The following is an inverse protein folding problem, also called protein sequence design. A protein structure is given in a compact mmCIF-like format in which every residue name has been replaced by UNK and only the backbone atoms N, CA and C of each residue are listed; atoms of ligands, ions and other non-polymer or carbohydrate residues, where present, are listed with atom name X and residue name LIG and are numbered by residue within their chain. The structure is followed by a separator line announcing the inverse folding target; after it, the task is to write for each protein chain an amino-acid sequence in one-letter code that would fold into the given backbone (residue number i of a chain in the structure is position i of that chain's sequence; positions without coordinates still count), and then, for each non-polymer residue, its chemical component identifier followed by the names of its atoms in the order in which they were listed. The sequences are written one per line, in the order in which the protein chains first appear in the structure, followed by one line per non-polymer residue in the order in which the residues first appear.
data_IF_603799760979
#
_entry.id   IF_603799760979
#
_cell.length_a   1.000
_cell.length_b   1.000
_cell.length_c   1.000
_cell.angle_alpha   90.00
_cell.angle_beta   90.00
_cell.angle_gamma   90.00
#
_symmetry.space_group_name_H-M   'P 1'
#
loop_
_entity.id
_entity.type
_entity.pdbx_description
1 polymer ?
#
# COMPACT_ATOMS: atom_id res chain seq x y z
N UNK A 1 -16.15 44.35 -20.77
CA UNK A 1 -16.74 43.09 -20.06
C UNK A 1 -15.47 42.55 -20.40
N UNK A 2 -14.62 42.23 -19.07
CA UNK A 2 -13.59 41.44 -19.76
C UNK A 2 -13.66 39.87 -19.26
N UNK A 3 -14.15 39.11 -20.23
CA UNK A 3 -13.77 37.96 -20.06
C UNK A 3 -12.05 36.99 -19.21
N UNK A 4 -12.39 36.73 -18.06
CA UNK A 4 -11.44 35.91 -17.95
C UNK A 4 -11.81 33.85 -18.54
N UNK A 5 -10.90 33.94 -18.94
CA UNK A 5 -10.47 32.59 -19.16
C UNK A 5 -9.80 31.47 -18.18
N UNK A 6 -10.62 30.82 -17.69
CA UNK A 6 -9.60 29.90 -16.68
C UNK A 6 -9.34 28.61 -17.35
N UNK A 7 -7.97 28.91 -17.54
CA UNK A 7 -7.43 27.69 -17.74
C UNK A 7 -7.28 26.50 -17.03
N UNK A 8 -8.72 25.53 -17.24
CA UNK A 8 -8.24 24.43 -16.01
C UNK A 8 -7.11 23.72 -16.68
N UNK A 9 -6.20 23.42 -15.61
CA UNK A 9 -5.44 22.78 -16.31
C UNK A 9 -5.66 21.16 -16.40
N UNK A 10 -5.43 20.88 -17.67
CA UNK A 10 -5.90 19.03 -17.33
C UNK A 10 -4.70 18.35 -17.08
N UNK A 11 -5.13 17.33 -15.87
CA UNK A 11 -4.57 16.52 -15.18
C UNK A 11 -3.87 15.30 -16.27
N UNK A 12 -3.10 16.14 -16.99
CA UNK A 12 -2.68 14.53 -17.98
C UNK A 12 -2.58 13.37 -17.06
N UNK A 13 -2.82 11.93 -17.63
CA UNK A 13 -3.11 10.98 -16.92
C UNK A 13 -1.45 10.61 -17.26
N UNK A 14 -0.13 10.05 -17.06
CA UNK A 14 0.47 9.25 -17.17
C UNK A 14 0.71 7.45 -16.84
N UNK A 15 -0.81 7.28 -16.54
CA UNK A 15 -0.51 5.71 -16.43
C UNK A 15 -0.89 4.88 -17.70
N UNK A 16 0.65 3.98 -17.82
CA UNK A 16 0.55 3.33 -18.74
C UNK A 16 -0.32 2.63 -19.58
N UNK A 17 -0.50 3.13 -20.98
CA UNK A 17 -2.03 3.04 -21.75
C UNK A 17 -2.42 1.69 -22.29
N UNK A 18 -1.76 0.60 -21.44
CA UNK A 18 -2.01 -0.67 -21.78
C UNK A 18 -2.78 -1.10 -20.42
N UNK A 19 -2.33 -0.18 -19.34
CA UNK A 19 -2.89 -0.79 -18.08
C UNK A 19 -4.60 -1.03 -17.67
N UNK A 20 -5.14 -2.14 -17.41
CA UNK A 20 -6.41 -2.26 -17.38
C UNK A 20 -7.03 -1.84 -15.77
N UNK A 21 -6.19 -1.93 -14.43
CA UNK A 21 -6.91 -2.12 -13.69
C UNK A 21 -7.07 -0.62 -13.15
N UNK A 22 -8.46 -0.07 -12.01
CA UNK A 22 -8.98 0.89 -11.87
C UNK A 22 -8.49 0.86 -10.27
N UNK A 23 -8.27 2.59 -9.79
CA UNK A 23 -8.43 2.61 -8.34
C UNK A 23 -9.11 2.00 -7.28
N UNK A 24 -8.82 1.87 -6.25
CA UNK A 24 -10.07 0.32 -5.32
C UNK A 24 -10.64 1.78 -4.89
N UNK A 25 -11.85 1.46 -4.64
CA UNK A 25 -12.75 2.35 -4.01
C UNK A 25 -14.22 1.21 -3.61
N UNK A 26 -14.65 1.39 -2.47
CA UNK A 26 -15.82 0.98 -2.28
C UNK A 26 -16.35 1.75 -0.94
N UNK A 27 -17.75 1.51 -0.15
CA UNK A 27 -18.72 1.81 0.47
C UNK A 27 -18.13 2.46 1.94
N UNK A 28 -16.61 1.44 2.53
CA UNK A 28 -16.30 1.76 3.39
C UNK A 28 -15.00 2.15 3.41
N UNK A 29 -14.41 1.80 2.77
CA UNK A 29 -12.63 2.19 2.29
C UNK A 29 -13.13 3.35 0.93
N UNK A 30 -13.13 4.33 1.06
CA UNK A 30 -13.47 5.54 0.13
C UNK A 30 -12.06 5.64 -0.82
N UNK A 31 -11.16 5.38 -1.14
CA UNK A 31 -9.88 5.80 -1.31
C UNK A 31 -9.74 6.42 -3.09
N UNK A 32 -10.16 5.70 -3.95
CA UNK A 32 -10.05 6.26 -4.99
C UNK A 32 -8.73 6.28 -5.22
N UNK A 33 -7.93 6.94 -6.29
CA UNK A 33 -6.58 7.38 -6.34
C UNK A 33 -6.03 7.62 -5.11
N UNK A 34 -4.81 6.90 -4.88
CA UNK A 34 -4.57 7.34 -3.08
C UNK A 34 -3.48 8.81 -4.11
N UNK A 35 -3.12 9.98 -2.99
CA UNK A 35 -2.65 11.42 -3.36
C UNK A 35 -1.22 10.86 -2.69
N UNK A 36 -0.18 11.93 -3.72
CA UNK A 36 1.14 11.53 -3.17
C UNK A 36 1.54 12.98 -3.13
N UNK A 37 2.31 14.09 -2.21
CA UNK A 37 1.89 13.43 -0.87
C UNK A 37 0.82 12.77 -0.12
N UNK A 38 1.22 11.81 1.05
CA UNK A 38 0.34 11.18 1.97
C UNK A 38 0.29 9.42 1.69
N UNK A 39 -0.27 9.21 2.35
CA UNK A 39 -0.63 7.75 2.77
C UNK A 39 -0.77 6.66 1.63
N UNK A 40 0.12 5.94 1.29
CA UNK A 40 -0.83 4.74 0.15
C UNK A 40 -0.71 3.56 1.02
N UNK A 41 -2.15 3.52 1.32
CA UNK A 41 -3.11 2.10 2.33
C UNK A 41 -2.38 0.87 1.53
N UNK A 42 -1.68 -0.26 1.64
CA UNK A 42 -1.17 -1.29 0.95
C UNK A 42 -2.28 -1.94 0.52
N UNK A 43 -3.12 -2.61 1.51
CA UNK A 43 -4.26 -3.17 1.45
C UNK A 43 -5.30 -2.27 0.08
N UNK A 44 -5.11 -1.27 -0.38
CA UNK A 44 -6.35 -0.87 -1.06
C UNK A 44 -5.20 -0.79 -2.55
N UNK A 45 -5.04 -1.80 -3.03
CA UNK A 45 -4.42 -2.09 -4.36
C UNK A 45 -5.37 -1.62 -5.13
N UNK A 46 -5.15 -1.76 -6.74
CA UNK A 46 -6.37 -1.39 -7.30
C UNK A 46 -7.49 -2.49 -7.79
N UNK A 47 -7.92 -2.49 -8.49
CA UNK A 47 -8.92 -3.40 -9.01
C UNK A 47 -8.69 -4.07 -10.37
N UNK A 48 -8.45 -5.25 -10.71
CA UNK A 48 -8.62 -5.82 -12.00
C UNK A 48 -8.13 -7.09 -12.18
N UNK A 49 -7.55 -8.24 -10.98
CA UNK A 49 -7.58 -9.02 -10.75
C UNK A 49 -5.82 -9.43 -10.60
N UNK A 50 -5.90 -10.76 -10.65
CA UNK A 50 -4.24 -11.52 -11.35
C UNK A 50 -3.75 -10.99 -12.46
N UNK A 51 -2.63 -10.69 -12.45
CA UNK A 51 -1.88 -10.18 -13.53
C UNK A 51 -2.02 -8.52 -14.00
N UNK A 52 -2.87 -8.03 -13.05
CA UNK A 52 -3.53 -6.62 -14.30
C UNK A 52 -2.93 -5.48 -12.49
N UNK A 53 -4.15 -5.88 -11.83
CA UNK A 53 -3.60 -5.28 -9.97
C UNK A 53 -2.91 -5.72 -9.64
N UNK A 54 -2.44 -6.87 -9.20
CA UNK A 54 -1.57 -7.66 -8.36
C UNK A 54 -1.09 -8.82 -8.86
N UNK A 55 -0.01 -9.71 -8.64
CA UNK A 55 0.13 -10.63 -8.95
C UNK A 55 0.97 -11.38 -7.41
N UNK A 56 -0.07 -12.66 -6.96
CA UNK A 56 0.40 -13.36 -6.16
C UNK A 56 0.67 -15.08 -6.76
N UNK A 57 1.21 -15.35 -5.65
CA UNK A 57 1.59 -17.19 -5.60
C UNK A 57 0.57 -17.85 -5.48
N UNK A 58 -0.68 -16.95 -4.39
CA UNK A 58 -1.40 -17.64 -3.83
C UNK A 58 -2.81 -17.57 -4.26
N UNK A 59 -4.13 -18.44 -4.44
CA UNK A 59 -4.88 -17.84 -5.30
C UNK A 59 -6.55 -17.63 -4.29
N UNK A 60 -5.82 -17.68 -3.38
CA UNK A 60 -6.98 -16.87 -2.10
C UNK A 60 -6.13 -16.30 -0.68
N UNK A 61 -6.69 -14.90 -0.32
CA UNK A 61 -5.84 -14.76 0.88
C UNK A 61 -6.37 -15.32 2.31
N UNK A 62 -4.69 -15.94 2.44
CA UNK A 62 -4.48 -16.37 3.78
C UNK A 62 -4.41 -15.61 4.93
N UNK A 63 -4.17 -14.46 5.07
CA UNK A 63 -3.83 -13.19 6.03
C UNK A 63 -4.85 -13.07 7.13
N UNK A 64 -4.79 -14.01 8.30
CA UNK A 64 -5.07 -14.13 9.34
C UNK A 64 -6.59 -14.42 9.33
N UNK A 65 -6.64 -15.52 8.52
CA UNK A 65 -8.13 -16.16 8.13
C UNK A 65 -9.50 -15.23 7.49
N UNK A 66 -8.68 -13.59 7.31
CA UNK A 66 -9.70 -12.77 6.97
C UNK A 66 -11.11 -13.09 6.38
N UNK A 67 -10.40 -13.51 4.72
CA UNK A 67 -11.39 -14.35 3.96
C UNK A 67 -11.69 -15.62 4.06
N UNK A 68 -11.40 -16.07 4.63
CA UNK A 68 -11.92 -17.83 4.93
C UNK A 68 -13.06 -17.74 5.65
N UNK A 69 -14.20 -18.83 4.43
CA UNK A 69 -15.47 -19.06 5.15
C UNK A 69 -16.12 -19.28 6.66
N UNK A 70 -14.60 -19.79 7.39
CA UNK A 70 -14.98 -20.04 8.50
C UNK A 70 -14.57 -18.81 9.45
N UNK A 71 -14.28 -17.61 8.47
CA UNK A 71 -14.36 -16.18 9.51
C UNK A 71 -14.13 -16.04 10.23
N UNK A 72 -13.31 -15.79 11.15
CA UNK A 72 -13.53 -15.13 12.26
C UNK A 72 -13.05 -13.78 12.61
N UNK A 73 -14.83 -13.18 12.31
CA UNK A 73 -14.70 -11.95 12.86
C UNK A 73 -14.94 -12.00 14.18
N UNK A 74 -14.36 -11.82 14.71
CA UNK A 74 -14.19 -12.02 16.31
C UNK A 74 -15.36 -11.51 17.57
N UNK A 75 -16.23 -12.96 17.83
CA UNK A 75 -17.39 -12.23 19.01
C UNK A 75 -16.52 -11.40 19.94
N UNK A 76 -16.90 -10.42 20.20
CA UNK A 76 -16.70 -9.19 21.30
C UNK A 76 -15.62 -8.08 20.61
N UNK A 77 -15.46 -8.34 19.76
CA UNK A 77 -14.41 -7.09 19.11
C UNK A 77 -15.33 -6.43 18.35
N UNK A 78 -15.50 -5.18 18.59
CA UNK A 78 -16.88 -4.39 17.65
C UNK A 78 -16.58 -3.69 16.51
N UNK A 79 -15.31 -4.06 15.84
CA UNK A 79 -14.32 -3.43 14.86
C UNK A 79 -13.38 -4.44 13.90
N UNK A 80 -13.78 -5.57 13.94
CA UNK A 80 -12.81 -6.78 13.43
C UNK A 80 -13.82 -6.41 11.76
N UNK A 81 -12.60 -6.33 11.22
CA UNK A 81 -12.67 -6.70 9.85
C UNK A 81 -12.48 -7.78 9.04
N UNK A 82 -14.04 -8.50 8.20
CA UNK A 82 -14.29 -9.40 7.65
C UNK A 82 -14.58 -9.34 6.41
N UNK A 83 -13.78 -10.41 5.60
CA UNK A 83 -14.21 -10.24 4.21
C UNK A 83 -13.82 -9.20 3.12
N UNK A 84 -12.96 -9.14 3.12
CA UNK A 84 -12.00 -8.13 2.65
C UNK A 84 -11.03 -8.62 1.25
N UNK A 85 -11.66 -8.77 0.39
CA UNK A 85 -11.05 -9.15 -1.07
C UNK A 85 -10.72 -10.44 -1.50
N UNK A 86 -11.98 -11.42 -0.26
CA UNK A 86 -12.09 -12.64 -0.56
C UNK A 86 -11.96 -13.22 -1.70
N UNK A 87 -11.66 -12.98 -3.10
CA UNK A 87 -11.34 -13.56 -3.96
C UNK A 87 -10.74 -13.29 -4.65
N UNK A 88 -9.35 -13.04 -3.84
CA UNK A 88 -7.99 -12.72 -4.34
C UNK A 88 -7.17 -13.19 -3.76
N UNK A 89 -5.90 -13.35 -4.34
CA UNK A 89 -4.39 -14.01 -4.12
C UNK A 89 -3.63 -12.80 -2.52
N UNK A 90 -3.77 -11.78 -3.05
CA UNK A 90 -2.60 -11.16 -1.93
C UNK A 90 -2.98 -10.95 -0.30
N UNK A 91 -2.45 -11.88 0.31
CA UNK A 91 -2.68 -12.13 2.02
C UNK A 91 -2.22 -11.08 2.83
N UNK A 92 -3.95 -9.86 3.32
CA UNK A 92 -4.46 -9.39 3.94
C UNK A 92 -4.50 -9.49 5.35
N UNK A 93 -3.60 -9.23 6.14
CA UNK A 93 -4.49 -8.85 7.62
C UNK A 93 -4.68 -7.87 8.22
N UNK A 94 -4.75 -7.58 9.67
CA UNK A 94 -5.23 -6.41 10.56
C UNK A 94 -4.19 -6.56 11.55
N UNK A 95 -3.69 -5.52 11.93
CA UNK A 95 -3.23 -5.12 13.06
C UNK A 95 -3.86 -5.09 14.67
N UNK A 96 -3.45 -5.67 15.78
CA UNK A 96 -4.37 -5.70 16.57
C UNK A 96 -5.30 -7.12 16.85
N UNK A 97 -5.21 -7.78 15.43
CA UNK A 97 -5.86 -8.96 15.91
C UNK A 97 -5.24 -10.12 17.06
N UNK A 98 -5.82 -10.93 17.55
CA UNK A 98 -6.11 -12.14 18.17
C UNK A 98 -4.51 -12.31 18.63
N UNK A 99 -3.77 -12.81 17.34
CA UNK A 99 -2.75 -12.79 17.76
C UNK A 99 -1.44 -12.02 18.22
N UNK A 100 -1.72 -10.82 17.75
CA UNK A 100 -0.86 -9.25 18.10
C UNK A 100 -1.51 -8.31 18.73
N UNK A 101 -2.65 -8.43 19.51
CA UNK A 101 -3.21 -8.02 20.57
C UNK A 101 -2.12 -7.54 21.63
N UNK A 102 -1.51 -8.30 22.05
CA UNK A 102 -0.61 -7.88 23.12
C UNK A 102 1.44 -8.08 22.80
N UNK A 103 1.39 -7.80 22.16
CA UNK A 103 3.18 -8.10 21.54
C UNK A 103 3.75 -6.79 22.13
N UNK A 104 5.06 -7.03 21.80
CA UNK A 104 5.66 -5.55 22.47
C UNK A 104 6.08 -4.76 20.87
N UNK A 105 5.37 -3.84 21.27
CA UNK A 105 5.77 -2.90 19.69
C UNK A 105 6.08 -2.24 20.54
N UNK A 106 7.48 -1.24 19.32
CA UNK A 106 8.17 0.26 19.32
C UNK A 106 7.36 1.14 19.00
N UNK A 107 6.58 0.48 18.40
CA UNK A 107 5.37 1.69 17.44
C UNK A 107 4.08 0.95 17.44
N UNK A 108 2.81 1.44 18.13
CA UNK A 108 1.90 0.73 18.37
C UNK A 108 0.83 1.45 17.14
N UNK A 109 0.49 -0.01 16.51
CA UNK A 109 -0.05 0.77 15.34
C UNK A 109 -1.67 0.87 15.47
N UNK A 110 -2.54 1.37 14.26
CA UNK A 110 -4.14 1.39 14.78
C UNK A 110 -4.45 0.01 14.89
N UNK A 111 -5.44 0.15 16.13
CA UNK A 111 -6.33 -0.89 15.78
C UNK A 111 -7.19 -1.23 14.51
N UNK A 112 -6.92 -2.53 14.16
CA UNK A 112 -7.73 -2.98 12.90
C UNK A 112 -6.95 -1.82 11.39
N UNK A 113 -5.48 -1.51 11.71
CA UNK A 113 -5.25 -1.05 10.65
C UNK A 113 -4.84 -2.18 9.50
N UNK A 114 -5.16 -2.62 8.42
CA UNK A 114 -5.17 -3.50 7.54
C UNK A 114 -3.22 -3.38 6.86
N UNK A 115 -2.71 -4.47 6.35
CA UNK A 115 -1.43 -4.99 5.85
C UNK A 115 -0.81 -5.75 4.95
N UNK A 116 -0.51 -5.81 4.19
CA UNK A 116 -0.21 -6.93 3.42
C UNK A 116 0.88 -7.62 3.88
N UNK A 117 0.93 -8.83 4.41
CA UNK A 117 2.06 -10.28 4.60
C UNK A 117 2.16 -11.13 4.22
N UNK A 118 2.92 -12.25 4.54
CA UNK A 118 2.84 -13.19 4.00
C UNK A 118 3.87 -13.42 2.60
N UNK A 119 4.07 -12.31 1.91
CA UNK A 119 5.08 -11.73 0.81
C UNK A 119 5.90 -12.96 0.40
N UNK A 120 5.74 -13.31 -0.90
CA UNK A 120 6.59 -14.41 -1.68
C UNK A 120 7.82 -13.61 -2.56
N UNK A 121 8.77 -14.03 -3.38
CA UNK A 121 9.80 -13.19 -4.04
C UNK A 121 9.24 -13.09 -5.52
N UNK A 122 8.77 -12.19 -6.14
CA UNK A 122 7.79 -11.87 -7.51
C UNK A 122 6.76 -11.33 -7.56
N UNK A 123 6.19 -11.15 -6.10
CA UNK A 123 4.58 -10.86 -6.39
C UNK A 123 4.88 -9.61 -6.22
N UNK A 124 3.84 -8.64 -6.76
CA UNK A 124 3.42 -7.12 -6.84
C UNK A 124 1.71 -6.88 -6.49
N UNK A 125 1.96 -5.79 -5.89
CA UNK A 125 0.39 -4.52 -6.11
C UNK A 125 1.20 -3.45 -6.73
N UNK A 126 -0.42 -3.03 -7.57
CA UNK A 126 -0.73 -1.78 -8.81
C UNK A 126 -1.44 -1.00 -7.65
N UNK A 127 -1.27 0.22 -7.61
CA UNK A 127 -1.58 1.35 -6.73
C UNK A 127 -2.15 2.58 -8.15
N UNK A 128 -3.23 3.20 -8.48
CA UNK A 128 -3.15 4.03 -9.14
C UNK A 128 -3.40 5.25 -7.67
N UNK A 129 -2.24 5.90 -8.15
CA UNK A 129 -2.14 7.38 -7.60
C UNK A 129 -2.29 8.57 -8.03
N UNK A 130 -2.24 9.72 -7.64
CA UNK A 130 -2.43 11.10 -8.09
C UNK A 130 -1.20 12.21 -7.52
N UNK A 131 -0.43 12.31 -7.98
CA UNK A 131 0.77 13.02 -7.51
C UNK A 131 0.31 14.39 -7.41
N UNK A 132 0.51 14.91 -6.43
CA UNK A 132 0.12 16.78 -6.58
C UNK A 132 1.41 17.31 -7.23
N UNK A 133 2.38 17.08 -6.29
CA UNK A 133 3.69 17.75 -6.56
C UNK A 133 4.82 16.82 -6.74
N UNK A 134 5.89 17.79 -7.75
CA UNK A 134 6.95 16.90 -7.96
C UNK A 134 7.88 17.44 -6.83
N UNK A 135 8.76 16.58 -6.62
CA UNK A 135 10.04 16.66 -5.08
C UNK A 135 10.62 15.77 -4.93
N UNK A 136 11.13 15.86 -4.03
CA UNK A 136 12.08 14.87 -3.01
C UNK A 136 11.15 14.60 -1.96
N UNK A 137 10.93 12.92 -2.13
CA UNK A 137 10.28 12.94 -0.32
C UNK A 137 10.92 11.93 0.07
N UNK A 138 10.53 11.56 1.66
CA UNK A 138 10.69 10.57 2.18
C UNK A 138 9.43 9.78 2.47
N UNK A 139 10.08 8.28 2.62
CA UNK A 139 8.82 7.40 2.51
C UNK A 139 9.17 6.53 3.76
N UNK A 140 7.82 6.66 4.69
CA UNK A 140 7.99 6.16 6.21
C UNK A 140 6.73 5.05 5.63
N UNK A 141 7.07 4.14 6.51
CA UNK A 141 6.23 2.64 6.77
C UNK A 141 5.77 2.00 8.22
N UNK A 142 4.93 1.55 8.99
CA UNK A 142 4.89 0.81 10.13
C UNK A 142 5.04 -0.82 9.43
N UNK A 143 6.08 -1.54 9.89
CA UNK A 143 6.58 -3.23 9.24
C UNK A 143 6.64 -3.52 10.96
N UNK A 144 6.14 -5.13 10.42
CA UNK A 144 6.76 -5.94 11.42
C UNK A 144 8.13 -6.78 10.84
N UNK A 145 8.75 -7.27 11.40
CA UNK A 145 9.96 -8.71 10.81
C UNK A 145 10.61 -7.73 9.84
N UNK A 146 11.75 -8.18 8.62
CA UNK A 146 12.42 -7.52 7.97
C UNK A 146 12.12 -8.13 6.88
N UNK A 147 12.59 -7.94 5.46
CA UNK A 147 12.03 -8.07 3.85
C UNK A 147 13.66 -8.07 3.69
N UNK A 148 13.67 -9.32 2.18
CA UNK A 148 14.60 -8.99 1.40
C UNK A 148 15.08 -7.66 0.71
N UNK A 149 14.38 -6.88 0.95
CA UNK A 149 14.66 -5.44 0.19
C UNK A 149 13.49 -5.59 -1.38
N UNK A 150 12.27 -5.10 -0.42
CA UNK A 150 11.06 -4.57 -2.03
C UNK A 150 11.65 -3.23 -3.05
N UNK A 151 11.24 -3.41 -3.66
CA UNK A 151 11.35 -2.29 -4.73
C UNK A 151 9.64 -1.58 -5.20
N UNK A 152 9.68 -0.29 -5.42
CA UNK A 152 9.13 0.41 -5.87
C UNK A 152 9.10 1.26 -7.12
N UNK A 153 8.38 1.18 -8.21
CA UNK A 153 8.22 1.31 -9.46
C UNK A 153 7.25 2.39 -9.96
N UNK A 154 7.78 3.28 -10.93
CA UNK A 154 6.38 4.60 -11.29
C UNK A 154 6.22 4.42 -12.56
N UNK A 155 5.25 3.97 -12.83
CA UNK A 155 4.78 3.71 -14.59
C UNK A 155 6.09 2.75 -15.05
N UNK A 156 6.16 1.42 -14.62
CA UNK A 156 7.29 0.36 -14.96
C UNK A 156 8.52 1.05 -15.02
N UNK A 157 9.00 2.25 -14.41
CA UNK A 157 10.37 2.39 -13.96
C UNK A 157 10.76 2.58 -12.69
N UNK A 158 11.58 1.71 -12.09
CA UNK A 158 12.12 1.18 -11.13
C UNK A 158 12.51 2.89 -10.17
N UNK A 159 11.83 3.42 -9.04
CA UNK A 159 11.81 4.72 -8.80
C UNK A 159 13.13 4.36 -7.20
N UNK A 160 13.00 3.50 -6.54
CA UNK A 160 13.53 3.20 -5.59
C UNK A 160 13.81 1.97 -4.38
N UNK A 161 14.85 1.50 -4.20
CA UNK A 161 14.40 0.51 -3.26
C UNK A 161 13.61 0.85 -1.47
N UNK A 162 12.97 -0.13 -1.08
CA UNK A 162 12.54 -0.22 0.07
C UNK A 162 13.83 -1.08 0.68
N UNK A 163 13.92 -0.15 2.25
CA UNK A 163 15.00 -0.69 3.01
C UNK A 163 14.27 -1.07 4.35
N UNK A 164 13.88 -1.99 5.14
CA UNK A 164 13.62 -1.81 6.64
C UNK A 164 14.72 -1.75 7.64
N UNK A 165 15.22 -0.73 8.08
CA UNK A 165 16.45 -0.52 8.92
C UNK A 165 16.76 -1.43 9.72
N UNK A 166 15.75 -2.33 9.95
CA UNK A 166 16.15 -2.92 11.51
C UNK A 166 15.22 -4.16 11.41
N UNK A 167 15.19 -5.44 11.73
CA UNK A 167 14.67 -6.43 12.13
C UNK A 167 14.12 -6.67 13.51
N UNK A 168 12.55 -6.82 13.41
CA UNK A 168 11.95 -6.45 15.22
C UNK A 168 11.97 -7.74 15.59
N UNK A 169 12.48 -8.58 14.86
CA UNK A 169 12.02 -10.09 15.55
C UNK A 169 10.95 -10.56 15.65
N UNK A 170 9.90 -10.34 15.15
CA UNK A 170 9.23 -10.90 15.19
C UNK A 170 7.52 -9.98 13.81
N UNK A 171 6.95 -11.05 13.53
CA UNK A 171 6.07 -10.42 12.15
C UNK A 171 4.52 -9.72 13.02
N UNK A 172 4.98 -9.71 14.17
CA UNK A 172 3.29 -8.63 14.57
C UNK A 172 4.47 -7.80 16.43
N UNK A 173 6.12 -8.10 15.62
CA UNK A 173 6.62 -6.51 16.43
C UNK A 173 6.62 -5.52 15.48
N UNK A 174 5.72 -4.35 15.85
CA UNK A 174 5.86 -3.34 14.87
C UNK A 174 6.69 -2.12 15.22
N UNK A 175 6.80 -1.63 14.37
CA UNK A 175 7.80 -0.38 14.19
C UNK A 175 7.85 0.43 13.25
N UNK A 176 7.92 1.70 13.41
CA UNK A 176 8.07 2.50 12.20
C UNK A 176 9.61 3.08 11.81
N UNK A 177 9.55 3.24 10.73
CA UNK A 177 10.85 3.95 9.99
C UNK A 177 11.06 4.56 8.68
N UNK A 178 11.60 5.39 8.34
CA UNK A 178 12.02 5.81 7.05
C UNK A 178 13.07 4.53 6.46
N UNK A 179 12.04 3.83 5.03
CA UNK A 179 12.65 3.31 4.39
C UNK A 179 12.99 3.36 3.30
N UNK A 180 13.08 4.82 2.49
CA UNK A 180 13.45 5.54 1.35
C UNK A 180 13.21 6.70 1.34
N UNK A 181 13.97 7.74 0.78
CA UNK A 181 14.08 8.68 -0.03
C UNK A 181 14.27 8.24 -1.97
N UNK A 182 13.55 9.67 -2.20
CA UNK A 182 13.57 9.19 -3.61
C UNK A 182 12.52 10.58 -4.22
N UNK A 183 13.19 10.80 -5.75
CA UNK A 183 12.53 12.28 -6.23
C UNK A 183 11.18 12.03 -6.98
N UNK A 184 10.90 12.37 -7.40
CA UNK A 184 9.03 12.06 -8.30
C UNK A 184 9.46 13.70 -9.19
N UNK A 185 9.34 13.20 -10.54
CA UNK A 185 9.28 14.52 -11.79
C UNK A 185 7.88 14.44 -12.12
N UNK A 186 7.04 13.79 -11.82
CA UNK A 186 6.16 13.35 -12.47
C UNK A 186 4.83 14.14 -11.70
N UNK A 187 4.28 14.43 -12.46
CA UNK A 187 2.65 15.02 -11.53
C UNK A 187 1.16 14.18 -12.07
N UNK A 188 0.19 13.90 -11.11
CA UNK A 188 -0.81 13.07 -12.10
C UNK A 188 -1.30 12.25 -11.67
N UNK A 189 -1.87 11.66 -12.09
CA UNK A 189 -2.32 9.97 -12.44
C UNK A 189 -1.44 9.33 -12.82
N UNK A 190 -0.61 8.20 -12.05
CA UNK A 190 0.69 7.55 -12.28
C UNK A 190 0.01 6.18 -11.69
N UNK A 191 0.58 5.17 -12.16
CA UNK A 191 0.89 3.67 -11.31
C UNK A 191 1.96 3.55 -10.53
N UNK A 192 1.64 3.37 -9.55
CA UNK A 192 2.39 2.99 -9.03
C UNK A 192 2.66 1.32 -8.37
N UNK A 193 3.95 0.56 -8.24
CA UNK A 193 3.80 -0.40 -8.27
C UNK A 193 4.80 -1.12 -7.23
N UNK A 194 3.91 -1.65 -5.83
CA UNK A 194 5.29 -2.37 -5.26
C UNK A 194 5.75 -3.60 -5.39
N UNK A 195 6.88 -4.17 -5.53
CA UNK A 195 7.39 -5.59 -5.95
C UNK A 195 7.73 -5.91 -4.63
N UNK A 196 7.58 -7.50 -4.10
CA UNK A 196 7.37 -7.89 -2.74
C UNK A 196 8.92 -8.41 -3.26
N UNK A 197 10.22 -8.70 -1.90
CA UNK A 197 10.78 -9.93 -2.17
C UNK A 197 10.55 -10.34 -0.56
N UNK A 198 10.05 -11.71 -0.42
CA UNK A 198 9.93 -12.15 1.34
C UNK A 198 10.25 -11.45 2.10
N UNK A 199 9.33 -11.40 3.08
CA UNK A 199 9.59 -10.85 4.54
C UNK A 199 8.86 -10.10 5.53
N UNK A 200 8.06 -8.91 5.02
CA UNK A 200 8.13 -8.26 6.35
C UNK A 200 6.09 -7.98 6.03
N UNK A 201 5.52 -7.80 7.23
CA UNK A 201 4.20 -6.75 6.98
C UNK A 201 4.09 -5.74 7.22
N UNK A 202 3.67 -5.21 5.95
CA UNK A 202 3.79 -3.66 5.87
C UNK A 202 2.43 -3.34 5.68
N UNK A 203 2.15 -1.80 6.28
CA UNK A 203 0.70 -1.60 6.17
C UNK A 203 0.22 -0.31 5.35
N UNK A 204 1.72 0.38 5.16
CA UNK A 204 1.41 1.47 4.34
C UNK A 204 2.69 2.06 3.78
N UNK A 205 3.03 3.26 2.71
CA UNK A 205 3.91 3.80 2.42
C UNK A 205 3.62 5.67 2.31
N UNK A 206 3.95 5.73 3.42
CA UNK A 206 3.42 7.30 3.63
C UNK A 206 4.83 8.46 2.84
N UNK A 207 4.33 9.38 1.90
CA UNK A 207 5.26 9.98 1.46
C UNK A 207 4.91 11.46 1.75
N UNK A 208 6.39 11.17 2.45
CA UNK A 208 6.51 12.93 3.18
C UNK A 208 7.06 13.80 2.39
N UNK A 209 6.92 15.26 1.76
CA UNK A 209 7.58 15.94 1.01
C UNK A 209 8.49 16.76 2.12
N UNK A 210 9.64 16.57 1.13
CA UNK A 210 10.76 17.05 1.75
C UNK A 210 10.97 18.15 1.18
N UNK A 211 11.35 18.40 0.05
CA UNK A 211 11.34 19.53 -0.80
C UNK A 211 10.76 19.70 -2.35
N UNK A 212 9.94 20.67 -2.55
CA UNK A 212 9.32 20.74 -4.04
C UNK A 212 10.68 21.08 -5.33
N UNK A 213 10.47 20.41 -6.14
CA UNK A 213 11.22 20.96 -7.40
C UNK A 213 10.08 21.32 -8.52
N UNK A 214 10.57 22.62 -9.52
CA UNK A 214 10.05 23.01 -10.87
C UNK A 214 9.53 21.89 -11.33
#
# INVERSE_FOLDING_TARGET
MILFFIAGSQVMSQIPSGYKGTPYKDSVYQTGAQNIPGRIELAFYDFGGEGIAYHDTDTANNGSLLNRSEGHCRPGISESICFFRENEGVDISYTKDWADFNHPNKTDPKVNQLYIGWQEDGEWTNYTVDIKVKGRYRIVTIYGNHDNGSTLWLNHTKLTDIKLPEDTGNWHYWTQATVAETTIEKTGLNLLTLKYNSGANLAYLDFILIEAID
#
